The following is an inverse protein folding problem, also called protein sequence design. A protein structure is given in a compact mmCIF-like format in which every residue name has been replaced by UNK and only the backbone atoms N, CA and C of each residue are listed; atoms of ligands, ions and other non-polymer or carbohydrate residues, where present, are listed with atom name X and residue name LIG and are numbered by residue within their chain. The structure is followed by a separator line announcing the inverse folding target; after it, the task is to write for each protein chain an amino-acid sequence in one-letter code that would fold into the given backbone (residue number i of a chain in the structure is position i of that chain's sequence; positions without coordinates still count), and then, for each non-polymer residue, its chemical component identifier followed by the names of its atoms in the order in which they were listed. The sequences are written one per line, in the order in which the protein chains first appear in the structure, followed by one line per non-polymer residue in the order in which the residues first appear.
data_IF_023348379857
#
_entry.id   IF_023348379857
#
_cell.length_a   1.000
_cell.length_b   1.000
_cell.length_c   1.000
_cell.angle_alpha   90.00
_cell.angle_beta   90.00
_cell.angle_gamma   90.00
#
_symmetry.space_group_name_H-M   'P 1'
#
loop_
_entity.id
_entity.type
_entity.pdbx_description
1 polymer ?
#
# COMPACT_ATOMS: atom_id res chain seq x y z
N UNK A 1 -7.62 17.75 90.38
CA UNK A 1 -6.61 18.39 89.34
C UNK A 1 -7.05 17.35 87.99
N UNK A 2 -7.91 17.98 87.40
CA UNK A 2 -8.37 17.25 86.09
C UNK A 2 -7.40 17.81 84.41
N UNK A 3 -6.62 17.67 84.26
CA UNK A 3 -6.27 18.16 82.85
C UNK A 3 -6.98 17.64 81.80
N UNK A 4 -8.05 18.32 81.32
CA UNK A 4 -8.17 17.87 79.78
C UNK A 4 -7.42 17.97 78.76
N UNK A 5 -6.99 16.72 78.16
CA UNK A 5 -6.33 17.29 76.68
C UNK A 5 -7.32 17.44 75.16
N UNK A 6 -7.10 18.56 75.04
CA UNK A 6 -7.96 18.85 73.47
C UNK A 6 -7.08 18.09 72.40
N UNK A 7 -8.39 17.60 71.72
CA UNK A 7 -7.97 16.68 70.43
C UNK A 7 -7.47 17.74 69.92
N UNK A 8 -6.22 17.15 68.99
CA UNK A 8 -5.50 17.60 68.38
C UNK A 8 -6.37 18.09 66.85
N UNK A 9 -6.42 18.95 66.30
CA UNK A 9 -7.64 18.97 65.07
C UNK A 9 -6.27 19.03 63.80
N UNK A 10 -5.98 17.52 63.32
CA UNK A 10 -5.51 17.19 61.81
C UNK A 10 -6.49 17.76 60.51
N UNK A 11 -5.99 19.34 60.58
CA UNK A 11 -6.84 19.39 59.20
C UNK A 11 -5.78 18.40 58.17
N UNK A 12 -6.79 18.23 56.64
CA UNK A 12 -5.51 17.47 56.20
C UNK A 12 -5.13 18.86 55.49
N UNK A 13 -3.96 18.94 54.79
CA UNK A 13 -2.90 20.01 54.56
C UNK A 13 -3.30 19.86 52.79
N UNK A 14 -4.21 21.24 52.69
CA UNK A 14 -4.61 21.45 51.14
C UNK A 14 -3.31 21.96 50.63
N UNK A 15 -3.08 20.91 49.67
CA UNK A 15 -1.71 21.54 48.70
C UNK A 15 -2.22 22.88 47.31
N UNK A 16 -1.68 23.87 47.55
CA UNK A 16 -1.46 25.15 46.77
C UNK A 16 -1.89 24.82 45.16
N UNK A 17 -3.35 25.26 45.17
CA UNK A 17 -3.83 25.15 44.03
C UNK A 17 -3.11 25.29 42.49
N UNK A 18 -1.68 25.58 42.98
CA UNK A 18 -0.68 26.20 41.37
C UNK A 18 0.10 24.58 41.33
N UNK A 19 0.30 24.05 42.46
CA UNK A 19 1.44 22.94 42.87
C UNK A 19 0.19 21.52 42.17
N UNK A 20 -1.00 21.43 42.64
CA UNK A 20 -1.61 20.56 41.49
C UNK A 20 -2.08 20.52 40.25
N UNK A 21 -1.46 22.14 39.70
CA UNK A 21 -1.67 22.47 38.42
C UNK A 21 -0.43 21.77 37.74
N UNK A 22 0.42 22.09 38.13
CA UNK A 22 1.76 21.69 37.72
C UNK A 22 2.16 20.31 37.66
N UNK A 23 1.59 19.84 38.82
CA UNK A 23 1.65 17.87 38.77
C UNK A 23 0.51 17.49 37.47
N UNK A 24 -0.38 17.83 37.70
CA UNK A 24 -1.28 17.86 36.50
C UNK A 24 -1.30 17.65 35.20
N UNK A 25 -0.45 18.98 34.63
CA UNK A 25 0.51 19.06 33.43
C UNK A 25 1.67 18.22 32.97
N UNK A 26 2.11 18.22 34.44
CA UNK A 26 3.51 17.32 34.51
C UNK A 26 2.44 15.53 33.38
N UNK A 27 2.05 14.96 34.01
CA UNK A 27 0.76 13.93 33.95
C UNK A 27 0.79 13.91 32.72
N UNK A 28 0.10 15.35 32.01
CA UNK A 28 -0.53 14.94 30.71
C UNK A 28 0.62 15.38 29.14
N UNK A 29 1.67 15.62 29.90
CA UNK A 29 2.71 15.96 29.22
C UNK A 29 3.44 14.04 28.84
N UNK A 30 3.52 13.78 30.43
CA UNK A 30 4.01 11.91 29.84
C UNK A 30 3.07 11.23 29.46
N UNK A 31 1.71 11.73 29.92
CA UNK A 31 0.76 10.92 28.74
C UNK A 31 0.62 11.00 27.38
N UNK A 32 1.31 12.17 27.04
CA UNK A 32 1.36 12.12 25.56
C UNK A 32 2.07 11.68 25.11
N UNK A 33 3.70 11.84 25.57
CA UNK A 33 5.23 11.39 25.29
C UNK A 33 4.85 9.57 25.29
N UNK A 34 4.06 9.07 25.88
CA UNK A 34 3.71 7.71 25.73
C UNK A 34 3.00 6.96 25.25
N UNK A 35 1.84 7.85 24.37
CA UNK A 35 0.99 7.82 23.04
C UNK A 35 1.95 7.97 22.14
N UNK A 36 2.51 9.09 22.07
CA UNK A 36 3.38 9.29 21.02
C UNK A 36 4.25 7.85 20.62
N UNK A 37 5.21 7.60 21.20
CA UNK A 37 5.99 6.49 21.33
C UNK A 37 5.29 5.07 21.06
N UNK A 38 4.10 5.16 21.32
CA UNK A 38 3.00 3.63 21.71
C UNK A 38 2.75 3.80 19.77
N UNK A 39 2.24 4.92 19.16
CA UNK A 39 1.33 5.09 18.17
C UNK A 39 2.98 4.85 17.37
N UNK A 40 4.16 5.22 17.62
CA UNK A 40 5.52 5.61 16.87
C UNK A 40 5.79 4.27 16.58
N UNK A 41 5.66 3.26 17.52
CA UNK A 41 6.28 1.79 17.79
C UNK A 41 5.54 1.06 16.70
N UNK A 42 4.13 1.41 16.65
CA UNK A 42 3.00 0.50 16.17
C UNK A 42 2.96 1.09 14.53
N UNK A 43 3.28 2.25 13.96
CA UNK A 43 3.39 2.49 12.97
C UNK A 43 4.44 2.18 11.88
N UNK A 44 5.76 2.23 12.81
CA UNK A 44 7.07 1.43 12.55
C UNK A 44 7.67 0.54 12.25
N UNK A 45 6.40 -0.53 12.18
CA UNK A 45 6.18 -2.30 12.94
C UNK A 45 6.34 -2.84 10.99
N UNK A 46 7.27 -3.00 10.43
CA UNK A 46 7.20 -3.26 9.26
C UNK A 46 6.70 -4.63 9.01
N UNK A 47 6.74 -5.60 10.19
CA UNK A 47 6.89 -7.34 9.87
C UNK A 47 4.84 -7.39 10.56
N UNK A 48 4.27 -5.95 10.90
CA UNK A 48 2.64 -6.24 11.04
C UNK A 48 2.53 -5.81 9.79
N UNK A 49 3.01 -4.69 9.42
CA UNK A 49 2.55 -4.47 7.92
C UNK A 49 2.63 -5.21 6.96
N UNK A 50 3.75 -6.22 6.88
CA UNK A 50 3.53 -7.67 5.86
C UNK A 50 2.39 -8.07 6.09
N UNK A 51 2.60 -8.80 7.35
CA UNK A 51 1.48 -9.45 8.09
C UNK A 51 -0.05 -9.40 7.87
N UNK A 52 -0.29 -8.10 7.70
CA UNK A 52 -1.63 -7.18 7.55
C UNK A 52 -1.70 -7.13 5.80
N UNK A 53 -0.59 -7.39 4.90
CA UNK A 53 -1.18 -7.39 3.56
C UNK A 53 -1.05 -8.75 3.29
N UNK A 54 -0.15 -9.96 4.30
CA UNK A 54 -0.65 -11.09 3.47
C UNK A 54 -1.69 -11.88 4.02
N UNK A 55 -2.70 -11.07 5.25
CA UNK A 55 -3.54 -11.74 5.44
C UNK A 55 -4.45 -10.89 4.52
N UNK A 56 -4.85 -9.61 3.83
CA UNK A 56 -5.50 -8.91 3.13
C UNK A 56 -5.76 -9.80 1.57
N UNK A 57 -4.12 -10.19 1.35
CA UNK A 57 -4.16 -10.70 0.02
C UNK A 57 -4.85 -12.17 0.11
N UNK A 58 -4.91 -12.85 1.38
CA UNK A 58 -5.04 -14.75 1.58
C UNK A 58 -6.73 -14.52 1.67
N UNK A 59 -7.25 -13.49 2.16
CA UNK A 59 -8.46 -13.23 2.21
C UNK A 59 -9.76 -12.59 0.98
N UNK A 60 -8.21 -11.93 0.09
CA UNK A 60 -9.17 -11.17 -0.94
C UNK A 60 -9.52 -9.93 -0.35
N UNK A 61 -9.46 -9.45 0.77
CA UNK A 61 -9.75 -8.28 1.12
C UNK A 61 -8.79 -6.99 0.06
N UNK A 62 -8.84 -7.13 -1.19
CA UNK A 62 -8.51 -6.29 -2.22
C UNK A 62 -8.12 -4.41 -1.35
N UNK A 63 -9.10 -4.21 -1.34
CA UNK A 63 -8.95 -3.03 -0.88
C UNK A 63 -7.93 -2.74 0.08
N UNK A 64 -8.05 -3.20 1.26
CA UNK A 64 -7.23 -3.17 2.29
C UNK A 64 -5.29 -3.51 2.16
N UNK A 65 -5.26 -4.70 0.94
CA UNK A 65 -4.06 -5.05 0.55
C UNK A 65 -3.78 -3.48 -0.36
N UNK A 66 -4.44 -3.08 -1.35
CA UNK A 66 -3.67 -1.96 -2.11
C UNK A 66 -3.63 -0.65 -1.50
N UNK A 67 -4.33 -0.41 0.06
CA UNK A 67 -3.97 0.75 0.67
C UNK A 67 -2.66 0.28 1.53
N UNK A 68 -2.17 -1.04 1.46
CA UNK A 68 -0.55 -0.94 2.04
C UNK A 68 0.91 -1.48 0.90
N UNK A 69 0.23 -0.70 -0.07
CA UNK A 69 1.46 -0.90 -1.24
C UNK A 69 1.86 0.53 -1.48
N UNK A 70 2.95 0.54 -1.53
CA UNK A 70 4.19 1.95 -2.18
C UNK A 70 3.65 1.85 -3.66
N UNK A 71 2.83 2.53 -4.39
CA UNK A 71 2.83 2.59 -5.52
C UNK A 71 3.18 3.74 -5.98
N UNK A 72 4.08 3.40 -7.37
CA UNK A 72 4.23 4.83 -8.06
C UNK A 72 3.41 5.91 -8.14
N UNK A 73 3.67 7.18 -9.01
CA UNK A 73 2.27 7.91 -9.18
C UNK A 73 2.08 7.45 -10.72
N UNK A 74 1.27 7.05 -11.15
CA UNK A 74 0.25 6.34 -12.57
C UNK A 74 -0.98 5.80 -12.42
N UNK A 75 -1.08 6.83 -13.48
CA UNK A 75 -2.70 6.91 -13.85
C UNK A 75 -3.26 5.90 -14.05
N UNK A 76 -2.98 4.39 -14.40
CA UNK A 76 -3.59 2.96 -14.10
C UNK A 76 -3.61 2.39 -13.37
N UNK A 77 -2.82 2.55 -12.32
CA UNK A 77 -2.38 2.06 -10.86
C UNK A 77 -3.61 2.38 -10.06
N UNK A 78 -4.92 2.50 -10.60
CA UNK A 78 -5.89 2.77 -9.61
C UNK A 78 -5.92 1.13 -8.86
N UNK A 79 -7.24 1.79 -7.62
CA UNK A 79 -7.54 0.34 -6.85
C UNK A 79 -8.96 -0.66 -7.68
N UNK A 80 -9.07 -0.15 -8.49
CA UNK A 80 -10.01 -0.41 -10.00
C UNK A 80 -9.56 -1.95 -10.49
N UNK A 81 -8.31 -1.26 -11.03
CA UNK A 81 -7.32 -2.05 -11.94
C UNK A 81 -6.58 -3.06 -10.89
N UNK A 82 -6.25 -3.22 -9.37
CA UNK A 82 -5.64 -3.88 -8.80
C UNK A 82 -6.85 -4.94 -8.39
N UNK A 83 -8.05 -4.55 -8.33
CA UNK A 83 -8.93 -5.48 -7.83
C UNK A 83 -9.34 -6.61 -9.42
N UNK A 84 -9.63 -5.72 -10.12
CA UNK A 84 -9.61 -6.64 -11.71
C UNK A 84 -8.52 -7.40 -11.88
N UNK A 85 -7.11 -7.33 -11.66
CA UNK A 85 -6.51 -8.33 -11.87
C UNK A 85 -6.39 -9.64 -10.98
N UNK A 86 -6.79 -9.15 -9.75
CA UNK A 86 -7.03 -10.00 -8.85
C UNK A 86 -8.77 -10.77 -9.13
N UNK A 87 -9.41 -10.86 -9.78
CA UNK A 87 -10.71 -11.10 -9.99
C UNK A 87 -11.08 -12.37 -9.88
N UNK A 88 -10.33 -13.33 -10.22
CA UNK A 88 -10.37 -14.85 -10.37
C UNK A 88 -9.71 -15.35 -9.07
N UNK A 89 -9.37 -14.85 -8.30
CA UNK A 89 -8.57 -15.44 -6.96
C UNK A 89 -9.40 -15.60 -5.84
N UNK A 90 -9.41 -16.82 -5.46
CA UNK A 90 -10.34 -17.12 -3.80
C UNK A 90 -9.97 -17.05 -2.60
N UNK A 91 -10.81 -16.28 -1.66
CA UNK A 91 -9.94 -16.42 -0.53
C UNK A 91 -10.17 -16.83 0.33
N UNK A 92 -8.83 -17.31 1.27
CA UNK A 92 -9.37 -18.57 2.62
C UNK A 92 -9.25 -17.80 3.60
N UNK A 93 -9.95 -18.04 4.80
CA UNK A 93 -9.64 -17.26 6.27
C UNK A 93 -8.24 -17.67 6.83
N UNK A 94 -7.34 -16.54 7.23
CA UNK A 94 -6.41 -16.96 7.90
C UNK A 94 -6.60 -16.42 9.07
N UNK A 95 -5.99 -17.88 9.98
CA UNK A 95 -6.51 -18.40 11.32
C UNK A 95 -5.01 -17.93 12.50
N UNK A 96 -3.79 -17.82 11.74
CA UNK A 96 -2.58 -17.85 12.14
C UNK A 96 -1.59 -17.61 11.70
N UNK A 97 -0.64 -16.57 11.91
CA UNK A 97 0.30 -15.37 11.27
C UNK A 97 1.87 -15.86 12.03
N UNK A 98 3.05 -15.85 11.85
CA UNK A 98 4.44 -15.78 11.66
C UNK A 98 4.91 -14.64 10.95
N UNK A 99 5.62 -13.94 11.48
CA UNK A 99 6.58 -13.47 10.15
C UNK A 99 7.98 -13.00 10.77
N UNK A 100 8.88 -13.50 9.83
CA UNK A 100 10.53 -13.61 10.24
C UNK A 100 11.28 -12.91 9.27
N UNK A 101 12.15 -12.43 9.47
CA UNK A 101 13.23 -11.11 8.47
C UNK A 101 14.29 -11.94 7.76
N UNK A 102 13.87 -11.83 6.37
CA UNK A 102 14.71 -12.78 5.33
C UNK A 102 15.81 -11.65 4.71
N UNK A 103 17.65 -12.33 5.13
CA UNK A 103 18.50 -11.61 4.63
C UNK A 103 18.66 -11.71 3.14
N UNK A 104 18.51 -10.26 2.45
CA UNK A 104 18.35 -10.64 0.71
C UNK A 104 18.93 -9.27 0.17
N UNK A 105 19.31 -9.19 -1.32
CA UNK A 105 19.73 -8.03 -1.53
C UNK A 105 18.85 -6.59 -1.70
N UNK A 106 18.03 -7.54 -1.77
CA UNK A 106 16.41 -5.70 -1.36
C UNK A 106 16.49 -5.54 0.69
N UNK A 107 17.23 -6.03 1.25
CA UNK A 107 17.23 -6.12 2.46
C UNK A 107 17.92 -5.60 2.73
N UNK A 108 19.43 -5.36 2.11
CA UNK A 108 20.43 -4.76 2.20
C UNK A 108 20.64 -3.17 1.89
N UNK A 109 19.21 -2.76 1.06
CA UNK A 109 19.53 -1.42 0.84
C UNK A 109 18.41 -0.59 1.84
N UNK A 110 19.34 0.75 2.00
CA UNK A 110 18.76 2.00 3.18
C UNK A 110 17.33 1.85 2.68
N UNK A 111 16.72 1.39 4.13
CA UNK A 111 15.19 1.69 4.39
C UNK A 111 14.21 1.02 3.76
N UNK A 112 15.09 -0.59 3.26
CA UNK A 112 14.10 -0.98 3.10
C UNK A 112 14.24 -2.81 3.73
N UNK A 113 13.03 -3.57 3.35
CA UNK A 113 12.84 -4.82 4.45
C UNK A 113 12.51 -6.00 3.51
N UNK A 114 12.77 -6.98 3.86
CA UNK A 114 12.08 -8.45 3.34
C UNK A 114 12.08 -9.07 4.49
N UNK A 115 10.35 -9.75 4.57
CA UNK A 115 9.69 -10.39 5.67
C UNK A 115 9.29 -11.76 5.05
N UNK A 116 9.30 -13.07 5.63
CA UNK A 116 8.54 -14.37 4.88
C UNK A 116 7.53 -14.14 6.27
N UNK A 117 6.75 -13.98 5.45
CA UNK A 117 5.47 -14.37 6.35
C UNK A 117 4.65 -15.66 6.25
N UNK A 118 4.72 -16.67 7.52
CA UNK A 118 3.80 -18.26 7.38
C UNK A 118 2.79 -17.68 8.00
N UNK A 119 1.79 -18.32 7.51
CA UNK A 119 0.49 -18.63 8.04
C UNK A 119 -0.59 -19.54 7.57
N UNK A 120 -1.46 -20.14 8.54
CA UNK A 120 -2.61 -21.49 7.93
C UNK A 120 -3.60 -20.54 8.12
N UNK A 121 -4.23 -21.61 6.83
CA UNK A 121 -5.42 -21.72 6.27
C UNK A 121 -6.38 -22.71 6.37
N UNK A 122 -7.73 -23.22 5.91
CA UNK A 122 -8.24 -24.37 5.40
C UNK A 122 -7.27 -25.36 4.71
N UNK A 123 -6.46 -25.11 3.66
CA UNK A 123 -5.75 -25.61 2.99
C UNK A 123 -4.32 -25.77 3.33
N UNK A 124 -3.98 -25.51 4.63
CA UNK A 124 -2.66 -25.85 5.33
C UNK A 124 -1.84 -24.54 5.70
N UNK A 125 -0.77 -24.73 5.74
CA UNK A 125 0.37 -23.85 5.88
C UNK A 125 1.16 -23.69 4.92
N UNK A 126 0.97 -21.99 4.68
CA UNK A 126 1.48 -21.05 3.38
C UNK A 126 2.52 -19.93 4.14
N UNK A 127 3.90 -19.81 2.95
CA UNK A 127 4.45 -18.85 3.37
C UNK A 127 4.73 -17.71 2.21
N UNK A 128 4.49 -16.73 2.12
CA UNK A 128 4.66 -15.19 1.32
C UNK A 128 6.26 -14.22 1.94
N UNK A 129 6.99 -14.16 0.82
CA UNK A 129 8.02 -12.89 1.26
C UNK A 129 7.29 -11.77 0.61
N UNK A 130 7.09 -11.13 1.86
CA UNK A 130 6.81 -9.50 1.54
C UNK A 130 8.32 -9.01 1.34
N UNK A 131 8.04 -7.93 0.79
CA UNK A 131 9.68 -7.03 0.29
C UNK A 131 8.47 -5.66 0.84
N UNK A 132 9.50 -4.26 2.06
CA UNK A 132 8.80 -3.55 2.24
C UNK A 132 9.75 -2.60 2.36
N UNK A 133 9.09 -1.11 1.74
CA UNK A 133 10.27 0.28 1.73
C UNK A 133 9.29 1.14 2.23
N UNK A 134 10.52 2.20 2.73
CA UNK A 134 9.30 3.29 3.26
C UNK A 134 8.89 4.35 2.41
N UNK A 135 7.89 4.26 3.00
CA UNK A 135 6.70 5.08 2.34
C UNK A 135 7.01 7.07 2.08
N UNK A 136 6.88 7.41 1.03
CA UNK A 136 7.11 8.38 0.88
C UNK A 136 6.78 9.85 1.67
N UNK A 137 5.78 9.25 2.63
CA UNK A 137 5.53 10.38 3.15
C UNK A 137 5.73 9.41 4.70
N UNK A 138 6.50 10.36 5.68
CA UNK A 138 6.33 10.13 7.17
C UNK A 138 5.23 10.28 7.61
N UNK A 139 5.09 9.28 8.67
CA UNK A 139 3.76 9.57 9.69
C UNK A 139 4.51 10.51 10.47
N UNK A 140 3.19 11.47 10.78
CA UNK A 140 3.82 12.63 11.92
C UNK A 140 5.30 12.87 12.55
N UNK A 141 5.72 13.35 10.67
CA UNK A 141 6.89 13.70 10.31
C UNK A 141 8.33 13.06 10.83
N UNK A 142 8.02 12.44 12.33
CA UNK A 142 9.59 11.74 12.46
C UNK A 142 9.41 10.09 12.43
N UNK A 143 8.23 9.17 12.11
CA UNK A 143 8.33 8.12 12.13
C UNK A 143 8.19 7.45 10.75
N UNK A 144 8.90 6.48 10.31
CA UNK A 144 9.05 5.90 9.14
C UNK A 144 8.21 4.84 8.94
N UNK A 145 6.69 5.34 8.26
CA UNK A 145 6.08 3.95 7.89
C UNK A 145 6.59 3.69 6.71
N UNK A 146 6.06 1.83 6.92
CA UNK A 146 6.47 0.85 5.95
C UNK A 146 5.22 0.59 4.94
N UNK A 147 5.56 0.28 4.01
CA UNK A 147 4.35 -0.17 2.67
C UNK A 147 5.20 -0.82 1.73
N UNK A 148 3.96 -2.13 1.75
CA UNK A 148 4.55 -3.31 0.76
C UNK A 148 5.34 -2.28 -0.51
N UNK A 149 6.61 -3.35 -1.32
CA UNK A 149 7.13 -2.43 -2.29
C UNK A 149 6.44 -2.86 -3.79
N UNK A 150 6.20 -2.02 -4.59
CA UNK A 150 5.15 -1.94 -5.97
C UNK A 150 6.28 -2.64 -6.99
N UNK A 151 7.77 -3.24 -6.67
CA UNK A 151 8.51 -3.77 -7.62
C UNK A 151 8.21 -5.31 -8.45
N UNK A 152 7.83 -5.99 -7.55
CA UNK A 152 6.98 -7.12 -8.40
C UNK A 152 5.46 -6.75 -8.43
N UNK A 153 4.92 -6.31 -8.20
CA UNK A 153 3.59 -5.79 -8.67
C UNK A 153 3.07 -5.02 -9.41
N UNK A 154 4.25 -4.42 -10.06
CA UNK A 154 3.72 -3.19 -11.78
C UNK A 154 4.60 -3.96 -12.67
N UNK A 155 4.57 -3.62 -13.64
CA UNK A 155 5.37 -3.77 -15.22
C UNK A 155 5.58 -2.12 -15.56
N UNK A 156 6.44 -2.36 -15.83
CA UNK A 156 7.41 -0.38 -16.25
C UNK A 156 6.92 -0.61 -17.67
N UNK A 157 6.89 0.48 -17.94
CA UNK A 157 6.87 0.93 -19.97
C UNK A 157 6.34 -0.11 -20.93
N UNK A 158 5.00 -0.62 -20.51
CA UNK A 158 4.35 -1.39 -21.30
C UNK A 158 3.59 -1.08 -22.47
N UNK A 159 4.41 -1.14 -23.82
CA UNK A 159 3.88 -0.64 -24.64
C UNK A 159 2.77 -1.35 -25.74
N UNK A 160 1.67 -0.50 -26.03
CA UNK A 160 0.25 -0.98 -26.28
C UNK A 160 0.13 -0.34 -27.88
N UNK A 161 0.28 -1.09 -28.84
CA UNK A 161 -0.42 -0.91 -30.48
C UNK A 161 -1.69 -1.20 -30.82
N UNK A 162 -2.29 0.43 -31.38
CA UNK A 162 -3.89 0.27 -31.52
C UNK A 162 -3.79 1.08 -32.97
N UNK A 163 -4.97 0.33 -33.64
CA UNK A 163 -5.20 1.14 -35.08
C UNK A 163 -5.51 2.42 -35.04
N UNK A 164 -4.85 3.05 -36.46
CA UNK A 164 -4.90 4.42 -36.05
C UNK A 164 -6.41 5.64 -35.85
N UNK A 165 -6.72 6.05 -35.08
CA UNK A 165 -8.14 6.69 -34.68
C UNK A 165 -8.86 6.29 -33.95
N UNK A 166 -8.50 5.34 -33.27
CA UNK A 166 -9.25 4.57 -32.22
C UNK A 166 -8.54 5.20 -30.94
N UNK A 167 -9.60 5.21 -30.01
CA UNK A 167 -9.59 5.44 -28.93
C UNK A 167 -9.26 4.26 -27.83
N UNK A 168 -8.34 4.11 -27.18
CA UNK A 168 -7.78 3.24 -26.01
C UNK A 168 -8.01 3.09 -25.12
N UNK A 169 -8.19 2.35 -23.61
CA UNK A 169 -8.29 1.96 -22.48
C UNK A 169 -8.00 1.14 -21.78
N UNK A 170 -7.64 1.49 -20.79
CA UNK A 170 -7.18 0.21 -19.56
C UNK A 170 -7.75 0.34 -18.62
N UNK A 171 -8.68 -0.94 -18.07
CA UNK A 171 -8.95 -0.72 -16.65
C UNK A 171 -10.27 0.63 -16.81
N UNK A 172 -10.63 0.45 -18.40
CA UNK A 172 -11.77 1.46 -17.86
C UNK A 172 -11.25 2.85 -17.96
N UNK A 173 -10.18 3.41 -17.71
CA UNK A 173 -9.28 4.74 -17.59
C UNK A 173 -9.00 5.02 -19.16
N UNK A 174 -9.29 6.06 -19.99
CA UNK A 174 -8.89 6.27 -21.19
C UNK A 174 -7.70 7.13 -21.19
N UNK A 175 -6.65 6.55 -22.31
CA UNK A 175 -5.19 6.71 -22.89
C UNK A 175 -5.22 8.12 -23.30
N UNK A 176 -4.67 8.69 -22.64
CA UNK A 176 -5.01 10.01 -23.65
C UNK A 176 -3.38 10.65 -24.72
N UNK A 177 -3.14 10.98 -25.44
CA UNK A 177 -2.76 11.10 -26.30
C UNK A 177 -0.97 11.64 -25.91
N UNK A 178 -1.04 12.15 -24.31
CA UNK A 178 0.72 11.95 -23.59
C UNK A 178 1.45 10.73 -23.73
N UNK A 179 0.70 9.74 -23.60
CA UNK A 179 1.54 8.56 -23.62
C UNK A 179 1.64 7.72 -25.16
N UNK A 180 1.36 8.66 -26.18
CA UNK A 180 1.70 8.19 -27.16
C UNK A 180 3.39 8.03 -27.75
N UNK A 181 3.82 7.44 -28.36
CA UNK A 181 5.46 7.20 -28.59
C UNK A 181 5.81 7.97 -29.73
N UNK A 182 7.10 8.61 -29.30
CA UNK A 182 7.37 9.77 -30.59
C UNK A 182 7.36 9.83 -31.97
N UNK A 183 7.59 8.26 -32.59
CA UNK A 183 7.25 7.72 -33.94
C UNK A 183 5.60 7.72 -33.91
N UNK A 184 4.74 7.69 -32.85
CA UNK A 184 3.37 7.50 -33.41
C UNK A 184 2.48 9.09 -33.67
N UNK A 185 3.49 10.39 -32.47
CA UNK A 185 3.13 11.69 -32.71
C UNK A 185 3.79 12.06 -34.16
N UNK A 186 4.80 11.63 -34.95
CA UNK A 186 5.21 12.15 -36.30
C UNK A 186 5.27 11.32 -37.47
N UNK A 187 4.60 9.85 -36.69
CA UNK A 187 4.81 9.11 -38.30
C UNK A 187 3.14 8.81 -38.50
N UNK A 188 3.79 8.69 -40.43
CA UNK A 188 2.33 8.17 -41.05
C UNK A 188 2.11 6.96 -40.82
N UNK A 189 2.10 6.01 -39.98
CA UNK A 189 1.87 4.60 -39.56
C UNK A 189 0.23 4.40 -39.82
N UNK A 190 -0.35 2.90 -39.61
CA UNK A 190 -1.34 2.56 -39.97
C UNK A 190 -1.93 2.26 -38.20
N UNK A 191 -1.20 2.42 -37.15
CA UNK A 191 -1.52 2.07 -35.73
C UNK A 191 -0.81 3.42 -35.07
N UNK A 192 -1.25 3.61 -33.58
CA UNK A 192 -0.63 4.70 -32.86
C UNK A 192 -0.25 3.72 -31.89
N UNK A 193 0.89 3.52 -30.91
CA UNK A 193 1.68 3.33 -29.93
C UNK A 193 1.70 3.80 -28.85
N UNK A 194 1.32 3.52 -28.07
CA UNK A 194 1.57 3.88 -26.52
C UNK A 194 2.34 3.35 -25.77
N UNK A 195 2.83 4.29 -24.57
CA UNK A 195 3.85 3.93 -23.94
C UNK A 195 3.65 4.10 -22.39
N UNK A 196 3.28 2.85 -21.75
CA UNK A 196 2.47 2.88 -20.43
C UNK A 196 3.46 2.97 -19.61
N UNK A 197 3.53 3.52 -18.52
CA UNK A 197 4.59 3.95 -17.62
C UNK A 197 4.35 3.05 -16.30
N UNK A 198 3.25 2.69 -16.26
CA UNK A 198 3.03 1.93 -15.06
C UNK A 198 2.11 1.03 -15.01
N UNK A 199 1.68 -0.69 -15.67
CA UNK A 199 0.68 -1.21 -15.05
C UNK A 199 0.80 -2.35 -13.99
N UNK A 200 -0.37 -2.60 -13.23
CA UNK A 200 -0.55 -3.70 -13.03
C UNK A 200 -0.29 -5.23 -13.03
N UNK A 201 1.25 -5.84 -12.80
CA UNK A 201 1.08 -7.16 -13.20
C UNK A 201 0.09 -8.19 -13.20
N UNK A 202 -0.18 -8.57 -14.80
CA UNK A 202 -1.50 -9.60 -14.20
C UNK A 202 -2.18 -9.51 -15.17
N UNK A 203 -3.58 -9.47 -16.02
CA UNK A 203 -4.83 -9.54 -16.49
C UNK A 203 -5.16 -7.82 -15.90
N UNK A 204 -4.56 -6.92 -17.31
CA UNK A 204 -5.38 -5.71 -17.70
C UNK A 204 -6.49 -6.06 -18.60
N UNK A 205 -7.56 -4.96 -18.09
CA UNK A 205 -8.88 -5.00 -19.53
C UNK A 205 -8.21 -3.85 -20.47
N UNK A 206 -8.26 -4.27 -21.77
CA UNK A 206 -8.00 -3.16 -22.69
C UNK A 206 -9.61 -3.03 -23.58
N UNK A 207 -9.98 -1.97 -24.08
CA UNK A 207 -11.06 -1.35 -24.59
C UNK A 207 -10.75 -0.57 -25.99
N UNK A 208 -11.01 -0.54 -26.86
CA UNK A 208 -10.86 0.07 -27.93
C UNK A 208 -12.05 0.52 -28.71
N UNK A 209 -12.32 2.00 -28.81
CA UNK A 209 -13.60 2.15 -29.54
C UNK A 209 -13.44 3.33 -30.88
N UNK A 210 -14.46 3.46 -31.90
CA UNK A 210 -13.69 4.42 -32.67
C UNK A 210 -15.28 4.57 -33.11
N UNK A 211 -15.53 5.80 -34.25
CA UNK A 211 -16.69 6.15 -34.70
C UNK A 211 -17.29 5.20 -36.11
N UNK A 212 -16.88 4.28 -36.92
CA UNK A 212 -17.47 3.37 -37.39
C UNK A 212 -17.28 1.93 -36.90
N UNK A 213 -16.54 1.18 -35.44
CA UNK A 213 -16.83 0.10 -35.38
C UNK A 213 -17.30 -0.15 -33.93
N UNK A 214 -17.56 -1.38 -33.85
CA UNK A 214 -18.31 -1.85 -32.25
C UNK A 214 -17.30 -2.10 -31.62
N UNK A 215 -17.40 -1.23 -30.34
CA UNK A 215 -16.88 -1.76 -29.01
C UNK A 215 -16.03 -2.49 -28.98
N UNK A 216 -14.44 -2.87 -29.17
CA UNK A 216 -13.67 -4.14 -28.75
C UNK A 216 -13.13 -4.12 -27.46
N UNK A 217 -12.83 -5.25 -26.97
CA UNK A 217 -12.86 -5.39 -25.83
C UNK A 217 -11.59 -6.95 -25.44
N UNK A 218 -10.62 -6.79 -25.24
CA UNK A 218 -9.38 -7.89 -24.65
C UNK A 218 -8.63 -8.05 -23.49
N UNK A 219 -7.79 -8.66 -22.95
CA UNK A 219 -7.14 -8.37 -22.30
C UNK A 219 -5.47 -8.49 -22.42
N UNK A 220 -4.69 -7.87 -21.75
CA UNK A 220 -3.61 -7.65 -22.10
C UNK A 220 -2.73 -8.45 -20.56
N UNK A 221 -2.08 -9.44 -20.35
CA UNK A 221 -1.07 -10.00 -19.73
C UNK A 221 0.01 -9.27 -19.33
N UNK A 222 -0.20 -8.55 -18.48
CA UNK A 222 0.99 -7.85 -18.10
C UNK A 222 1.98 -8.27 -17.27
N UNK A 223 3.34 -8.77 -18.02
CA UNK A 223 3.77 -9.26 -17.15
C UNK A 223 5.91 -8.78 -17.69
N UNK A 224 6.57 -8.97 -16.98
CA UNK A 224 8.05 -8.05 -16.90
C UNK A 224 8.86 -8.91 -17.99
N UNK A 225 8.55 -9.55 -18.83
CA UNK A 225 9.07 -10.18 -19.85
C UNK A 225 8.53 -10.05 -21.26
N UNK A 226 7.21 -9.09 -21.08
CA UNK A 226 6.76 -8.76 -22.35
C UNK A 226 6.64 -6.95 -22.78
N UNK A 227 7.33 -7.05 -23.74
CA UNK A 227 7.93 -5.20 -24.21
C UNK A 227 6.44 -4.96 -25.40
N UNK A 228 5.55 -5.50 -26.13
CA UNK A 228 4.88 -5.14 -26.60
C UNK A 228 3.32 -5.99 -26.81
N UNK A 229 2.07 -5.36 -26.80
CA UNK A 229 0.91 -5.42 -27.08
C UNK A 229 0.69 -5.01 -28.28
N UNK A 230 -0.15 -5.73 -28.97
CA UNK A 230 -0.81 -5.25 -30.38
C UNK A 230 -2.88 -5.52 -30.48
N UNK A 231 -3.11 -4.76 -30.17
CA UNK A 231 -4.51 -4.86 -30.86
C UNK A 231 -5.19 -4.94 -32.48
N UNK A 232 -5.06 -6.18 -32.56
CA UNK A 232 -5.79 -5.77 -33.96
C UNK A 232 -7.13 -7.18 -34.27
#
# INVERSE_FOLDING_TARGET
QNSGQQPANNKPARFPKGIIAIVAAGVAVIAAIIIFVCVGKNVTDYKKTAKQYVKAVAECEWNDAYSLINLPDGEFLTKEAFINVHADATGEKVEKMAADDIVSTYSKMPGNKAVKVGYITDSGMQYNDVYLTVANKHYMLFFKKYKVSAENLVVKDVTIKVPKGLTLYINDVIVGDGYKSDASKNGNGSSDEYVIPYLFNGKNNIKVTGEFIEDYTTQLYAAHDEDTFTVG
#
